data_IF_524885404582
#
_entry.id   IF_524885404582
#
_cell.length_a   1.000
_cell.length_b   1.000
_cell.length_c   1.000
_cell.angle_alpha   90.00
_cell.angle_beta   90.00
_cell.angle_gamma   90.00
#
_symmetry.space_group_name_H-M   'P 1'
#
loop_
_entity.id
_entity.type
_entity.pdbx_description
1 polymer ?
#
# COMPACT_ATOMS: atom_id res chain seq x y z
N UNK A 1 2.15 -10.03 -11.66
CA UNK A 1 3.77 -9.53 -11.30
C UNK A 1 4.29 -8.48 -12.52
N UNK A 2 4.84 -7.43 -12.96
CA UNK A 2 4.84 -6.49 -13.77
C UNK A 2 6.24 -6.89 -13.49
N UNK A 3 7.16 -7.75 -14.00
CA UNK A 3 8.98 -7.82 -13.52
C UNK A 3 9.39 -7.00 -13.87
N UNK A 4 8.98 -5.89 -15.43
CA UNK A 4 10.29 -4.72 -15.32
C UNK A 4 9.87 -3.52 -14.57
N UNK A 5 8.70 -3.57 -14.07
CA UNK A 5 8.23 -2.19 -12.99
C UNK A 5 8.98 -2.65 -11.85
N UNK A 6 9.06 -3.90 -11.34
CA UNK A 6 9.59 -4.39 -9.92
C UNK A 6 10.96 -4.38 -10.34
N UNK A 7 11.26 -4.82 -11.54
CA UNK A 7 13.56 -4.46 -11.42
C UNK A 7 13.47 -3.10 -11.27
N UNK A 8 12.77 -2.17 -11.94
CA UNK A 8 13.24 -1.10 -11.78
C UNK A 8 12.99 -0.21 -10.40
N UNK A 9 11.78 -0.90 -9.65
CA UNK A 9 11.46 -0.43 -8.44
C UNK A 9 13.24 -1.03 -7.49
N UNK A 10 13.68 -2.51 -7.17
CA UNK A 10 14.33 -3.23 -7.01
C UNK A 10 15.71 -2.29 -7.13
N UNK A 11 16.21 -1.74 -8.67
CA UNK A 11 17.17 -1.33 -9.01
C UNK A 11 17.62 0.15 -7.68
N UNK A 12 16.17 0.96 -7.94
CA UNK A 12 15.67 2.24 -7.02
C UNK A 12 15.96 1.74 -5.80
N UNK A 13 15.75 0.67 -4.91
CA UNK A 13 16.06 0.66 -3.77
C UNK A 13 17.48 0.30 -3.57
N UNK A 14 17.89 -0.81 -3.89
CA UNK A 14 19.63 -0.97 -4.20
C UNK A 14 20.52 -0.11 -3.69
N UNK A 15 20.52 1.07 -5.29
CA UNK A 15 20.59 2.49 -5.29
C UNK A 15 21.31 3.50 -4.16
N UNK A 16 19.74 3.33 -3.58
CA UNK A 16 19.28 4.36 -2.41
C UNK A 16 19.87 3.62 -0.77
N UNK A 17 20.05 2.24 -0.62
CA UNK A 17 20.07 1.70 0.63
C UNK A 17 21.03 1.17 1.08
N UNK A 18 21.92 1.30 -0.39
CA UNK A 18 23.21 0.51 -0.31
C UNK A 18 24.90 1.44 -0.28
N UNK A 19 24.91 2.79 0.31
CA UNK A 19 26.29 3.43 0.32
C UNK A 19 27.61 3.19 -0.10
N UNK A 20 27.69 2.98 -1.08
CA UNK A 20 29.00 2.94 -1.20
C UNK A 20 29.07 1.48 -2.90
N UNK A 21 27.44 0.76 -2.79
CA UNK A 21 27.14 0.07 -4.10
C UNK A 21 27.81 1.53 -5.15
N UNK A 22 28.92 0.88 -6.12
CA UNK A 22 28.49 1.55 -7.67
C UNK A 22 27.32 1.04 -8.15
N UNK A 23 26.75 1.76 -8.73
CA UNK A 23 25.31 1.61 -8.86
C UNK A 23 25.09 0.56 -9.55
N UNK A 24 24.02 -0.39 -9.94
CA UNK A 24 24.06 -1.57 -10.94
C UNK A 24 24.60 -1.15 -12.29
N UNK A 25 25.34 -0.25 -12.57
CA UNK A 25 26.14 0.15 -13.84
C UNK A 25 27.01 -1.29 -14.03
N UNK A 26 27.80 -1.48 -12.98
CA UNK A 26 28.90 -2.86 -13.28
C UNK A 26 28.33 -4.45 -13.69
N UNK A 27 26.67 -4.39 -13.35
CA UNK A 27 25.44 -5.11 -13.43
C UNK A 27 24.62 -5.06 -14.78
N UNK A 28 24.42 -6.11 -15.83
CA UNK A 28 23.57 -6.14 -16.53
C UNK A 28 22.74 -7.32 -16.15
N UNK A 29 21.08 -7.07 -16.26
CA UNK A 29 19.90 -7.88 -16.28
C UNK A 29 19.85 -8.28 -17.44
N UNK A 30 19.92 -10.01 -17.23
CA UNK A 30 19.33 -10.83 -18.11
C UNK A 30 18.57 -11.34 -18.28
N UNK A 31 17.48 -10.94 -19.40
CA UNK A 31 15.82 -10.97 -19.28
C UNK A 31 15.55 -12.05 -19.17
N UNK A 32 16.17 -13.13 -19.91
CA UNK A 32 15.85 -14.61 -20.14
C UNK A 32 16.53 -15.22 -19.22
N UNK A 33 17.44 -15.32 -18.05
CA UNK A 33 18.17 -15.84 -17.08
C UNK A 33 17.30 -15.42 -16.11
N UNK A 34 16.33 -14.37 -15.73
CA UNK A 34 15.93 -13.10 -14.88
C UNK A 34 17.18 -12.82 -13.67
N UNK A 35 17.77 -12.74 -14.04
CA UNK A 35 19.45 -12.83 -13.64
C UNK A 35 20.06 -11.38 -13.73
N UNK A 36 20.47 -11.05 -12.73
CA UNK A 36 21.80 -10.23 -12.68
C UNK A 36 23.34 -10.66 -12.73
N UNK A 37 23.74 -10.48 -13.79
CA UNK A 37 25.63 -10.40 -14.55
C UNK A 37 26.28 -9.41 -14.07
N UNK A 38 27.80 -9.36 -13.88
CA UNK A 38 28.35 -8.10 -14.19
C UNK A 38 29.10 -8.74 -15.40
N UNK A 39 29.41 -6.85 -15.65
CA UNK A 39 30.61 -6.88 -17.08
C UNK A 39 31.59 -7.08 -17.23
N UNK A 40 32.14 -7.60 -15.93
CA UNK A 40 33.96 -7.51 -16.12
C UNK A 40 33.96 -8.66 -15.32
N UNK A 41 34.57 -9.75 -16.12
CA UNK A 41 34.82 -10.70 -15.79
C UNK A 41 36.33 -11.15 -15.04
N UNK A 42 36.72 -10.12 -14.67
CA UNK A 42 38.36 -10.06 -14.24
C UNK A 42 38.17 -9.45 -12.93
N UNK A 43 36.95 -9.43 -12.40
CA UNK A 43 36.74 -8.77 -10.76
C UNK A 43 35.06 -9.43 -10.36
N UNK A 44 35.12 -11.29 -11.24
CA UNK A 44 33.97 -11.97 -10.43
C UNK A 44 34.64 -11.80 -9.01
N UNK A 45 34.16 -11.11 -8.41
CA UNK A 45 33.52 -11.56 -6.63
C UNK A 45 32.40 -12.04 -6.96
N UNK A 46 32.06 -13.58 -6.60
CA UNK A 46 31.17 -13.94 -6.68
C UNK A 46 30.40 -13.98 -5.23
N UNK A 47 30.95 -13.05 -4.16
CA UNK A 47 29.57 -12.42 -3.27
C UNK A 47 28.88 -11.73 -3.73
N UNK A 48 29.15 -10.63 -4.77
CA UNK A 48 28.30 -9.65 -5.24
C UNK A 48 27.47 -10.08 -5.68
N UNK A 49 27.35 -10.47 -7.05
CA UNK A 49 26.87 -11.77 -8.16
C UNK A 49 25.67 -12.50 -7.38
N UNK A 50 25.87 -13.20 -6.52
CA UNK A 50 25.02 -13.53 -5.43
C UNK A 50 24.31 -13.00 -4.87
N UNK A 51 24.59 -12.07 -3.78
CA UNK A 51 24.07 -11.41 -3.08
C UNK A 51 22.81 -10.57 -4.26
N UNK A 52 23.26 -9.83 -4.93
CA UNK A 52 22.24 -8.68 -5.82
C UNK A 52 21.43 -10.37 -6.46
N UNK A 53 21.65 -11.27 -7.14
CA UNK A 53 20.64 -12.30 -7.15
C UNK A 53 19.79 -12.78 -6.39
N UNK A 54 20.09 -12.63 -5.19
CA UNK A 54 19.85 -13.66 -3.85
C UNK A 54 18.88 -12.68 -3.41
N UNK A 55 18.85 -11.32 -2.96
CA UNK A 55 18.15 -10.06 -3.40
C UNK A 55 17.34 -9.73 -3.81
N UNK A 56 17.17 -9.88 -5.19
CA UNK A 56 15.96 -10.21 -6.29
C UNK A 56 15.60 -11.13 -6.62
N UNK A 57 15.60 -12.33 -6.05
CA UNK A 57 14.54 -13.81 -5.85
C UNK A 57 13.83 -13.00 -4.46
N UNK A 58 14.69 -12.74 -3.36
CA UNK A 58 13.87 -12.37 -2.06
C UNK A 58 12.70 -11.05 -2.17
N UNK A 59 13.42 -9.86 -3.19
CA UNK A 59 12.35 -8.98 -3.68
C UNK A 59 11.26 -9.66 -4.46
N UNK A 60 11.16 -10.11 -5.87
CA UNK A 60 10.58 -10.92 -6.34
C UNK A 60 9.42 -11.92 -5.59
N UNK A 61 10.08 -12.95 -4.45
CA UNK A 61 9.38 -13.52 -3.74
C UNK A 61 8.02 -12.32 -2.80
N UNK A 62 9.09 -11.77 -2.07
CA UNK A 62 8.01 -10.69 -1.07
C UNK A 62 6.60 -10.11 -2.46
N UNK A 63 6.99 -9.47 -3.54
CA UNK A 63 6.06 -8.91 -4.02
C UNK A 63 5.34 -9.94 -5.19
N UNK A 64 5.22 -11.09 -4.88
CA UNK A 64 4.21 -12.05 -5.19
C UNK A 64 3.47 -12.14 -4.26
N UNK A 65 3.75 -12.01 -2.66
CA UNK A 65 3.15 -12.19 -1.78
C UNK A 65 2.53 -11.27 -0.92
N UNK A 66 2.83 -9.69 -1.64
CA UNK A 66 2.15 -8.56 -1.41
C UNK A 66 1.03 -8.55 -2.43
N UNK A 67 1.03 -8.54 -4.21
CA UNK A 67 0.23 -9.06 -4.99
C UNK A 67 -0.93 -10.13 -4.42
N UNK A 68 -0.33 -11.58 -3.89
CA UNK A 68 -1.75 -12.08 -3.92
C UNK A 68 -2.52 -11.65 -1.63
N UNK A 69 -1.55 -10.66 -1.21
CA UNK A 69 -2.68 -10.20 -0.29
C UNK A 69 -3.47 -9.27 -0.90
N UNK A 70 -2.94 -8.34 -2.07
CA UNK A 70 -3.92 -7.43 -2.35
C UNK A 70 -4.98 -7.82 -3.45
N UNK A 71 -4.90 -9.59 -3.40
CA UNK A 71 -6.01 -10.05 -4.44
C UNK A 71 -7.64 -10.10 -3.73
N UNK A 72 -8.20 -9.06 -4.50
CA UNK A 72 -9.30 -9.24 -3.65
C UNK A 72 -9.68 -7.69 -3.46
N UNK A 73 -8.28 -6.71 -3.77
CA UNK A 73 -8.81 -5.37 -3.14
C UNK A 73 -8.80 -4.64 -4.23
N UNK A 74 -9.33 -3.79 -4.01
CA UNK A 74 -9.52 -2.80 -5.45
C UNK A 74 -8.71 -1.13 -4.72
N UNK A 75 -7.91 -0.99 -5.71
CA UNK A 75 -7.07 0.56 -5.43
C UNK A 75 -8.36 1.57 -5.91
N UNK A 76 -8.91 2.19 -4.66
CA UNK A 76 -9.97 3.11 -5.87
C UNK A 76 -8.98 4.57 -5.72
N UNK A 77 -8.81 5.06 -7.10
CA UNK A 77 -8.39 5.91 -7.14
C UNK A 77 -8.95 7.43 -6.66
N UNK A 78 -10.05 7.31 -6.07
CA UNK A 78 -10.52 8.82 -5.65
C UNK A 78 -11.40 8.42 -4.23
N UNK A 79 -10.58 8.65 -3.12
CA UNK A 79 -10.99 8.49 -1.57
C UNK A 79 -11.91 9.62 -1.70
N UNK A 80 -12.61 9.73 -0.49
CA UNK A 80 -13.41 10.83 0.26
C UNK A 80 -12.48 10.87 1.00
N UNK A 81 -12.51 12.42 1.33
CA UNK A 81 -11.96 13.47 2.04
C UNK A 81 -12.27 12.54 3.92
N UNK A 82 -11.28 12.26 4.27
CA UNK A 82 -12.22 12.09 6.17
C UNK A 82 -12.36 13.32 6.37
N UNK A 83 -12.45 14.45 6.08
CA UNK A 83 -12.55 15.41 6.98
C UNK A 83 -14.37 15.74 6.16
N UNK A 84 -14.87 15.44 5.29
CA UNK A 84 -15.90 15.44 4.56
C UNK A 84 -16.42 14.18 5.05
N UNK A 85 -16.04 13.11 4.93
CA UNK A 85 -17.02 12.00 5.76
C UNK A 85 -17.51 12.05 7.47
N UNK A 86 -16.27 12.83 8.04
CA UNK A 86 -16.72 13.78 9.53
C UNK A 86 -17.93 14.12 9.64
N UNK A 87 -18.10 15.08 8.71
CA UNK A 87 -18.84 16.22 8.79
C UNK A 87 -20.02 15.35 8.55
N UNK A 88 -20.41 14.50 7.50
CA UNK A 88 -21.47 13.63 6.86
C UNK A 88 -22.02 12.83 7.92
N UNK A 89 -21.04 12.26 8.63
CA UNK A 89 -20.94 11.55 9.96
C UNK A 89 -22.22 12.30 11.31
N UNK A 90 -21.45 13.72 11.36
CA UNK A 90 -22.06 14.52 12.27
C UNK A 90 -23.07 15.00 11.95
N UNK A 91 -24.01 15.03 10.82
CA UNK A 91 -25.14 15.06 10.57
C UNK A 91 -26.24 14.08 10.12
N UNK A 92 -25.46 12.71 10.43
CA UNK A 92 -26.22 11.48 10.32
C UNK A 92 -26.50 11.07 11.80
N UNK A 93 -25.43 11.36 12.90
CA UNK A 93 -25.01 10.38 13.75
C UNK A 93 -25.86 11.74 14.93
N UNK A 94 -27.08 11.19 15.76
CA UNK A 94 -27.59 11.64 16.54
C UNK A 94 -27.21 11.79 17.76
N UNK A 95 -26.91 13.36 18.57
CA UNK A 95 -26.25 13.97 19.62
C UNK A 95 -26.88 13.29 20.58
N UNK A 96 -25.63 12.34 21.91
CA UNK A 96 -26.32 11.96 23.04
C UNK A 96 -27.47 13.05 23.66
N UNK A 97 -28.40 12.57 24.51
CA UNK A 97 -29.34 13.55 25.27
C UNK A 97 -28.48 13.82 26.65
N UNK A 98 -28.60 14.75 26.93
CA UNK A 98 -28.09 15.61 27.95
C UNK A 98 -28.45 14.58 29.31
N UNK A 99 -27.84 14.21 30.25
CA UNK A 99 -27.80 13.29 31.43
C UNK A 99 -27.22 13.97 32.40
N UNK A 100 -27.78 13.74 33.61
CA UNK A 100 -27.65 14.36 34.68
C UNK A 100 -26.46 13.84 36.06
N UNK A 101 -26.41 12.12 35.67
CA UNK A 101 -25.55 11.36 35.98
C UNK A 101 -24.27 11.20 34.89
N UNK A 102 -23.42 11.76 35.95
CA UNK A 102 -22.00 11.78 34.83
C UNK A 102 -21.54 10.63 34.77
N UNK A 103 -22.05 9.48 35.07
CA UNK A 103 -21.41 8.14 34.51
C UNK A 103 -22.03 7.95 33.41
N UNK A 104 -23.33 8.02 33.23
CA UNK A 104 -24.20 8.15 31.76
C UNK A 104 -24.25 8.95 31.01
N UNK A 105 -23.51 10.43 31.29
CA UNK A 105 -22.99 11.33 30.55
C UNK A 105 -21.36 10.80 29.67
N UNK A 106 -20.81 9.77 30.35
CA UNK A 106 -19.27 9.45 30.10
C UNK A 106 -19.52 8.36 29.12
N UNK A 107 -20.93 7.20 29.64
CA UNK A 107 -20.71 6.14 28.33
C UNK A 107 -21.49 7.00 27.22
N UNK A 108 -22.49 7.60 26.87
CA UNK A 108 -23.19 8.29 26.21
C UNK A 108 -22.20 8.77 25.19
N UNK A 109 -21.41 9.96 25.88
CA UNK A 109 -20.29 10.57 24.99
C UNK A 109 -19.55 9.77 24.41
N UNK A 110 -19.26 8.52 24.86
CA UNK A 110 -18.11 7.16 24.35
C UNK A 110 -18.92 6.63 23.37
N UNK A 111 -20.01 6.31 23.30
CA UNK A 111 -20.83 5.15 22.40
C UNK A 111 -21.08 6.67 21.41
N UNK A 112 -21.41 7.49 21.38
CA UNK A 112 -21.73 8.57 20.10
C UNK A 112 -20.36 9.07 19.59
N UNK A 113 -19.02 9.20 20.43
CA UNK A 113 -17.92 8.66 19.30
C UNK A 113 -17.47 7.73 18.46
N UNK A 114 -17.77 6.52 19.08
CA UNK A 114 -17.42 5.41 18.23
C UNK A 114 -18.69 5.14 17.52
N UNK A 115 -19.59 5.52 17.60
CA UNK A 115 -21.50 5.67 16.25
C UNK A 115 -20.23 7.05 15.15
N UNK A 116 -19.41 8.11 15.76
CA UNK A 116 -19.23 9.14 14.60
C UNK A 116 -18.28 8.18 13.58
N UNK A 117 -17.07 7.22 14.46
CA UNK A 117 -16.28 6.19 13.91
C UNK A 117 -16.87 5.67 12.98
N UNK A 118 -17.60 5.14 13.05
CA UNK A 118 -18.47 3.72 12.35
C UNK A 118 -18.73 4.33 11.27
N UNK A 119 -20.22 5.20 11.57
CA UNK A 119 -20.67 6.38 10.53
C UNK A 119 -19.71 7.01 9.29
N UNK A 120 -18.52 7.51 10.22
CA UNK A 120 -17.60 8.10 8.90
C UNK A 120 -16.87 6.79 7.88
N UNK A 121 -16.87 5.48 8.11
CA UNK A 121 -16.12 4.20 7.91
C UNK A 121 -17.04 4.04 7.05
N UNK A 122 -18.45 3.50 7.58
CA UNK A 122 -19.52 3.43 6.31
C UNK A 122 -19.41 4.23 4.99
N UNK A 123 -19.44 5.42 5.33
CA UNK A 123 -19.07 6.41 4.35
C UNK A 123 -18.56 6.28 3.36
N UNK A 124 -17.29 6.18 3.74
CA UNK A 124 -16.05 6.33 2.96
C UNK A 124 -16.61 4.69 2.44
N UNK A 125 -16.06 3.60 2.89
CA UNK A 125 -16.87 2.56 2.22
C UNK A 125 -17.98 2.78 1.11
N UNK A 126 -19.28 3.20 1.55
CA UNK A 126 -20.04 3.43 0.46
C UNK A 126 -19.87 4.19 -0.75
N UNK A 127 -19.08 5.33 -0.43
CA UNK A 127 -18.86 6.33 -1.81
C UNK A 127 -17.91 5.65 -2.21
N UNK A 128 -16.86 4.26 -1.76
CA UNK A 128 -16.08 4.09 -2.74
C UNK A 128 -16.73 2.81 -3.65
N UNK A 129 -17.86 2.23 -3.33
CA UNK A 129 -18.85 1.24 -3.81
C UNK A 129 -19.57 1.97 -5.25
N UNK A 130 -20.14 3.38 -4.67
CA UNK A 130 -20.79 3.93 -5.60
C UNK A 130 -19.91 4.32 -6.90
N UNK A 131 -18.65 4.80 -6.51
CA UNK A 131 -17.11 5.15 -7.67
C UNK A 131 -17.09 4.20 -8.38
N UNK A 132 -17.24 2.84 -8.11
CA UNK A 132 -16.82 1.98 -9.08
C UNK A 132 -17.75 1.54 -9.35
N UNK A 133 -19.52 1.41 -9.08
CA UNK A 133 -20.54 1.31 -9.83
C UNK A 133 -20.67 2.26 -11.02
N UNK A 134 -20.62 4.01 -10.80
CA UNK A 134 -20.61 4.32 -11.79
C UNK A 134 -19.45 4.26 -13.16
N UNK A 135 -18.29 3.64 -12.47
CA UNK A 135 -16.92 2.95 -13.79
C UNK A 135 -17.33 2.09 -14.59
N UNK A 136 -18.20 1.19 -13.71
CA UNK A 136 -18.50 -0.80 -14.33
C UNK A 136 -19.67 -0.21 -15.37
N UNK A 137 -19.92 0.73 -14.59
CA UNK A 137 -21.83 1.39 -15.67
C UNK A 137 -21.35 1.73 -17.30
N UNK A 138 -20.04 2.34 -17.38
CA UNK A 138 -19.50 3.31 -18.52
C UNK A 138 -18.72 1.90 -19.59
N UNK A 139 -18.65 1.07 -19.76
CA UNK A 139 -18.55 -0.37 -20.06
C UNK A 139 -19.73 -1.14 -21.14
#
# INVERSE_FOLDING_TARGET
MNIEKEREAFEAYISTKLPGSKPLVSFTYIDQENKYRRHEAWLDDPCWVKFINDSWEAWQASALRAEAKLEGCVVVSVELNESIAEKLALEKVDKPRHENDAVWQEIADRAYKDSLIQKKWEIIRNYKELVEAARGGNE
#
